data_IF_755761484453
#
_entry.id   IF_755761484453
#
_cell.length_a   1.000
_cell.length_b   1.000
_cell.length_c   1.000
_cell.angle_alpha   90.00
_cell.angle_beta   90.00
_cell.angle_gamma   90.00
#
_symmetry.space_group_name_H-M   'P 1'
#
loop_
_entity.id
_entity.type
_entity.pdbx_description
1 polymer ?
#
# COMPACT_ATOMS: atom_id res chain seq x y z
N UNK A 1 8.40 -20.96 21.41
CA UNK A 1 8.99 -20.83 20.03
C UNK A 1 10.58 -20.19 19.90
N UNK A 2 10.99 -20.96 19.40
CA UNK A 2 12.64 -20.50 18.83
C UNK A 2 12.56 -19.08 19.16
N UNK A 3 14.12 -18.98 19.50
CA UNK A 3 14.35 -17.46 19.87
C UNK A 3 15.00 -17.01 18.52
N UNK A 4 14.58 -16.20 18.07
CA UNK A 4 15.66 -15.10 16.41
C UNK A 4 15.96 -14.34 16.43
N UNK A 5 17.26 -14.04 15.87
CA UNK A 5 17.59 -12.71 15.97
C UNK A 5 17.08 -12.14 14.66
N UNK A 6 16.44 -10.88 14.80
CA UNK A 6 15.37 -10.40 13.93
C UNK A 6 15.89 -8.72 13.76
N UNK A 7 16.63 -8.57 12.49
CA UNK A 7 17.20 -7.33 11.83
C UNK A 7 15.87 -6.36 11.59
N UNK A 8 15.05 -5.09 11.77
CA UNK A 8 14.69 -4.55 12.22
C UNK A 8 15.04 -3.17 11.23
N UNK A 9 14.80 -2.88 9.28
CA UNK A 9 15.01 -2.44 9.01
C UNK A 9 13.96 -1.25 8.89
N UNK A 10 14.30 0.16 8.97
CA UNK A 10 13.11 1.51 8.97
C UNK A 10 14.46 2.66 8.04
N UNK A 11 13.36 3.35 8.27
CA UNK A 11 14.21 4.85 7.80
C UNK A 11 14.87 5.33 9.26
N UNK A 12 15.84 5.72 8.60
CA UNK A 12 16.88 6.66 9.97
C UNK A 12 16.53 7.31 10.96
N UNK A 13 15.36 8.32 10.82
CA UNK A 13 14.61 9.00 11.43
C UNK A 13 13.38 9.13 12.21
N UNK A 14 13.15 7.10 11.75
CA UNK A 14 12.05 6.52 12.42
C UNK A 14 12.44 5.44 13.40
N UNK A 15 14.10 5.65 13.44
CA UNK A 15 14.64 4.49 14.69
C UNK A 15 14.09 4.90 16.11
N UNK A 16 13.36 4.18 16.52
CA UNK A 16 13.12 4.91 17.88
C UNK A 16 14.10 4.58 18.90
N UNK A 17 14.26 5.80 19.90
CA UNK A 17 15.59 6.11 20.74
C UNK A 17 15.27 4.98 22.12
N UNK A 18 15.88 4.37 22.41
CA UNK A 18 16.36 3.51 23.49
C UNK A 18 15.41 3.54 24.85
N UNK A 19 15.15 5.43 25.41
CA UNK A 19 14.40 5.48 26.07
C UNK A 19 13.11 5.69 25.58
N UNK A 20 11.80 5.69 26.05
CA UNK A 20 10.83 6.58 25.13
C UNK A 20 10.39 7.24 26.79
N UNK A 21 11.08 8.07 27.53
CA UNK A 21 10.06 8.51 28.66
C UNK A 21 10.34 9.77 28.27
N UNK A 22 9.52 10.91 28.59
CA UNK A 22 8.73 11.65 27.96
C UNK A 22 8.31 12.02 26.38
N UNK A 23 7.90 11.24 25.90
CA UNK A 23 7.12 11.01 24.86
C UNK A 23 6.06 10.63 24.72
N UNK A 24 4.19 11.31 24.14
CA UNK A 24 3.44 10.83 23.74
C UNK A 24 3.59 9.25 22.59
N UNK A 25 3.63 8.05 23.19
CA UNK A 25 4.01 7.23 22.12
C UNK A 25 2.63 6.94 21.69
N UNK A 26 1.27 7.68 21.34
CA UNK A 26 0.53 7.66 20.83
C UNK A 26 0.61 8.54 19.65
N UNK A 27 1.54 9.84 19.37
CA UNK A 27 1.51 11.02 18.06
C UNK A 27 2.84 10.56 18.06
N UNK A 28 4.15 9.97 18.17
CA UNK A 28 5.38 10.00 17.58
C UNK A 28 5.60 9.49 16.42
N UNK A 29 6.45 10.04 15.79
CA UNK A 29 6.40 10.04 13.86
C UNK A 29 6.78 8.20 13.74
N UNK A 30 7.96 7.80 14.49
CA UNK A 30 8.57 6.53 14.73
C UNK A 30 7.19 5.52 15.82
N UNK A 31 6.05 5.65 15.59
CA UNK A 31 4.95 4.57 16.94
C UNK A 31 5.58 3.36 15.78
N UNK A 32 5.19 3.04 14.53
CA UNK A 32 5.13 1.65 13.98
C UNK A 32 6.26 1.07 14.09
N UNK A 33 7.41 1.53 14.12
CA UNK A 33 8.84 0.81 14.12
C UNK A 33 9.20 0.51 15.86
N UNK A 34 8.40 1.46 16.90
CA UNK A 34 8.68 0.95 18.52
C UNK A 34 7.95 -0.17 18.54
N UNK A 35 6.56 -0.43 18.33
CA UNK A 35 5.36 -0.86 18.39
C UNK A 35 5.96 -2.49 17.79
N UNK A 36 6.70 -2.75 16.60
CA UNK A 36 7.10 -3.93 15.68
C UNK A 36 8.32 -4.39 16.90
N UNK A 37 9.38 -3.11 16.91
CA UNK A 37 10.43 -3.39 18.01
C UNK A 37 9.72 -3.94 19.05
N UNK A 38 9.35 -3.26 20.30
CA UNK A 38 8.76 -3.35 21.48
C UNK A 38 7.94 -5.38 20.94
N UNK A 39 7.66 -5.36 20.22
CA UNK A 39 6.20 -6.12 20.38
C UNK A 39 7.05 -7.73 20.30
N UNK A 40 8.42 -7.72 19.24
CA UNK A 40 9.02 -8.64 18.66
C UNK A 40 9.99 -8.89 19.85
N UNK A 41 10.17 -8.00 20.75
CA UNK A 41 11.30 -8.54 22.13
C UNK A 41 9.83 -8.65 22.97
N UNK A 42 9.05 -8.74 23.50
CA UNK A 42 8.03 -9.01 23.98
C UNK A 42 7.73 -10.37 23.65
N UNK A 43 7.86 -10.65 22.40
CA UNK A 43 8.15 -12.25 22.04
C UNK A 43 8.96 -12.96 21.92
N UNK A 44 10.12 -12.64 22.65
CA UNK A 44 10.81 -13.10 23.20
C UNK A 44 12.70 -13.41 22.15
N UNK A 45 12.36 -12.54 21.30
CA UNK A 45 13.45 -12.67 20.16
C UNK A 45 14.83 -11.74 20.97
N UNK A 46 15.88 -11.33 19.89
CA UNK A 46 16.43 -10.72 19.92
C UNK A 46 16.55 -9.89 18.48
N UNK A 47 16.44 -7.98 19.20
CA UNK A 47 15.54 -7.22 18.00
C UNK A 47 16.84 -6.41 18.20
N UNK A 48 17.72 -6.25 16.55
CA UNK A 48 18.08 -5.06 16.62
C UNK A 48 17.55 -3.99 15.40
N UNK A 49 17.38 -3.02 16.32
CA UNK A 49 16.94 -1.82 14.96
C UNK A 49 17.66 -1.20 13.77
N UNK A 50 17.57 -1.23 12.45
CA UNK A 50 18.62 -0.20 11.92
C UNK A 50 18.04 0.44 11.08
N UNK A 51 18.43 2.14 11.29
CA UNK A 51 18.37 2.98 10.15
C UNK A 51 18.94 2.64 9.10
N UNK A 52 18.13 3.20 8.23
CA UNK A 52 18.58 3.13 6.76
C UNK A 52 18.37 4.74 5.69
N UNK A 53 18.97 5.11 5.16
CA UNK A 53 18.66 6.17 4.03
C UNK A 53 19.19 6.34 2.81
N UNK A 54 20.38 6.10 2.41
CA UNK A 54 21.25 6.30 1.45
C UNK A 54 22.13 5.33 1.37
N UNK A 55 22.66 4.55 2.24
CA UNK A 55 23.39 3.60 1.50
C UNK A 55 22.67 1.74 2.37
N UNK A 56 23.03 1.17 1.39
CA UNK A 56 23.57 -0.23 1.77
C UNK A 56 24.24 -0.65 2.28
N UNK A 57 25.32 -0.07 2.69
CA UNK A 57 26.48 -0.48 2.84
C UNK A 57 26.10 -1.05 4.76
N UNK A 58 25.17 0.27 5.26
CA UNK A 58 24.85 -0.32 6.50
C UNK A 58 24.29 -1.64 6.92
N UNK A 59 23.35 -1.88 6.05
CA UNK A 59 22.57 -3.39 5.48
C UNK A 59 23.57 -4.65 5.72
N UNK A 60 24.85 -4.45 4.65
CA UNK A 60 25.21 -5.47 4.62
C UNK A 60 26.12 -5.94 5.99
N UNK A 61 26.58 -4.38 6.55
CA UNK A 61 27.61 -4.78 7.80
C UNK A 61 26.91 -5.61 8.64
N UNK A 62 25.68 -4.86 9.10
CA UNK A 62 24.62 -5.66 9.96
C UNK A 62 24.96 -6.82 9.74
N UNK A 63 24.46 -7.45 8.66
CA UNK A 63 24.06 -8.72 8.21
C UNK A 63 25.73 -9.93 8.31
N UNK A 64 26.48 -9.27 7.89
CA UNK A 64 27.95 -9.99 8.51
C UNK A 64 28.38 -9.60 9.91
N UNK A 65 28.22 -8.95 10.60
CA UNK A 65 28.40 -8.88 12.13
C UNK A 65 27.59 -9.41 12.91
N UNK A 66 26.74 -9.40 12.56
CA UNK A 66 25.32 -10.14 13.66
C UNK A 66 24.94 -11.54 13.13
N UNK A 67 24.55 -11.61 11.93
CA UNK A 67 23.84 -12.39 11.42
C UNK A 67 22.71 -12.76 11.35
N UNK A 68 21.83 -12.03 11.30
CA UNK A 68 20.20 -12.26 12.05
C UNK A 68 19.62 -13.84 11.04
N UNK A 69 18.33 -14.07 11.44
CA UNK A 69 17.86 -14.91 10.62
C UNK A 69 16.92 -14.53 10.03
N UNK A 70 16.67 -13.18 10.38
CA UNK A 70 15.16 -12.70 9.23
C UNK A 70 15.73 -11.43 9.54
N UNK A 71 15.09 -10.30 8.10
CA UNK A 71 15.06 -8.94 8.54
C UNK A 71 13.55 -8.57 8.21
N UNK A 72 13.00 -7.85 9.32
CA UNK A 72 11.78 -7.07 9.39
C UNK A 72 11.61 -6.34 9.18
N UNK A 73 11.21 -6.06 7.66
CA UNK A 73 11.35 -4.49 6.31
C UNK A 73 10.43 -3.64 6.79
N UNK A 74 10.68 -2.78 7.32
CA UNK A 74 9.17 -1.38 7.17
C UNK A 74 9.91 -0.58 6.30
N UNK A 75 10.83 -0.30 5.41
CA UNK A 75 11.33 0.57 4.38
C UNK A 75 10.27 0.89 3.52
N UNK A 76 9.75 2.03 3.40
CA UNK A 76 8.85 2.75 2.31
C UNK A 76 9.65 2.95 1.08
N UNK A 77 10.51 3.28 1.48
CA UNK A 77 11.31 4.43 0.75
C UNK A 77 12.91 3.68 0.32
N UNK A 78 13.83 4.33 -0.07
CA UNK A 78 15.32 4.23 -0.47
C UNK A 78 16.09 5.80 -0.58
N UNK A 79 16.49 6.53 -0.40
CA UNK A 79 17.28 7.49 -0.74
C UNK A 79 16.22 8.97 -1.16
N UNK A 80 14.94 8.93 -0.02
CA UNK A 80 13.75 9.75 -0.68
C UNK A 80 13.27 9.54 -1.66
N UNK A 81 13.06 8.10 -1.93
CA UNK A 81 12.40 7.56 -3.66
C UNK A 81 11.73 6.38 -3.34
N UNK A 82 10.47 6.19 -3.09
CA UNK A 82 9.39 5.42 -2.89
C UNK A 82 9.70 4.43 -3.61
N UNK A 83 9.90 5.14 -4.82
CA UNK A 83 9.92 3.79 -6.29
C UNK A 83 11.56 2.73 -5.73
N UNK A 84 12.25 3.22 -4.95
CA UNK A 84 13.28 2.16 -4.29
C UNK A 84 13.70 1.39 -3.14
N UNK A 85 12.32 1.02 -3.00
CA UNK A 85 11.94 0.31 -1.78
C UNK A 85 11.87 -0.88 -2.32
N UNK A 86 11.75 -1.47 -3.35
CA UNK A 86 12.03 -2.89 -3.77
C UNK A 86 13.44 -3.01 -4.22
N UNK A 87 14.29 -1.96 -4.10
CA UNK A 87 15.53 -2.53 -4.26
C UNK A 87 16.38 -2.78 -2.98
N UNK A 88 15.86 -2.10 -2.35
CA UNK A 88 15.89 -2.85 -0.47
C UNK A 88 16.18 -4.03 -0.57
N UNK A 89 14.67 -4.83 -0.75
CA UNK A 89 14.25 -6.29 -1.25
C UNK A 89 14.90 -6.97 -1.43
N UNK A 90 15.51 -6.68 -2.92
CA UNK A 90 16.41 -6.86 -4.37
C UNK A 90 17.44 -7.32 -3.85
N UNK A 91 18.58 -6.23 -2.23
CA UNK A 91 19.28 -6.49 -2.03
C UNK A 91 19.67 -7.65 -0.58
N UNK A 92 18.29 -7.46 -0.45
CA UNK A 92 18.11 -9.11 0.57
C UNK A 92 18.10 -10.09 0.20
N UNK A 93 17.82 -10.30 -0.75
CA UNK A 93 17.90 -11.14 -1.63
C UNK A 93 19.38 -11.72 -1.91
N UNK A 94 19.87 -10.58 -2.55
CA UNK A 94 21.32 -10.79 -2.77
C UNK A 94 22.39 -11.13 -1.71
N UNK A 95 22.05 -10.86 -0.51
CA UNK A 95 22.73 -11.30 0.58
C UNK A 95 22.16 -12.41 1.11
N UNK A 96 21.09 -13.06 0.99
CA UNK A 96 20.82 -14.05 0.75
C UNK A 96 19.78 -14.05 2.29
N UNK A 97 19.13 -13.24 3.05
CA UNK A 97 18.78 -12.96 4.46
C UNK A 97 17.34 -13.06 4.42
N UNK A 98 16.80 -13.70 4.48
CA UNK A 98 15.05 -14.30 4.43
C UNK A 98 14.63 -12.90 5.23
N UNK A 99 13.73 -12.04 4.46
CA UNK A 99 12.98 -11.02 5.15
C UNK A 99 11.00 -11.04 5.27
N UNK A 100 10.86 -9.83 5.85
CA UNK A 100 8.97 -9.69 5.81
C UNK A 100 8.68 -9.08 4.87
N UNK A 101 7.36 -9.18 4.10
CA UNK A 101 7.07 -8.20 2.88
C UNK A 101 7.03 -9.06 1.64
N UNK A 102 6.91 -7.64 1.12
CA UNK A 102 6.71 -8.79 -0.77
C UNK A 102 7.80 -8.64 -1.59
N UNK A 103 8.06 -9.75 -2.24
CA UNK A 103 9.22 -9.87 -2.76
C UNK A 103 9.69 -8.19 -4.18
N UNK A 104 10.49 -8.28 -4.20
CA UNK A 104 11.00 -7.20 -5.44
C UNK A 104 10.18 -6.81 -6.65
N UNK A 105 9.17 -7.97 -7.10
CA UNK A 105 8.37 -8.00 -8.14
C UNK A 105 7.95 -7.77 -7.83
N UNK A 106 6.72 -7.83 -6.85
CA UNK A 106 5.61 -7.26 -6.07
C UNK A 106 5.25 -5.85 -5.92
N UNK A 107 6.57 -5.27 -5.18
CA UNK A 107 6.77 -4.10 -4.59
C UNK A 107 6.60 -3.04 -6.26
N UNK A 108 7.57 -3.85 -7.39
CA UNK A 108 7.63 -3.09 -8.49
C UNK A 108 6.44 -2.62 -9.08
N UNK A 109 5.56 -4.01 -8.85
CA UNK A 109 4.17 -4.05 -9.93
C UNK A 109 3.07 -3.45 -9.09
N UNK A 110 3.24 -3.15 -7.71
CA UNK A 110 2.30 -2.73 -7.08
C UNK A 110 2.34 -0.89 -7.06
N UNK A 111 3.68 -0.52 -7.15
CA UNK A 111 3.27 1.05 -7.27
C UNK A 111 2.85 0.93 -8.88
N UNK A 112 3.04 0.42 -9.70
CA UNK A 112 2.52 0.84 -11.04
C UNK A 112 1.20 0.61 -11.47
N UNK A 113 0.29 0.66 -11.13
CA UNK A 113 -0.92 0.92 -11.13
C UNK A 113 -1.75 0.44 -12.65
N UNK A 114 -0.84 0.68 -13.56
CA UNK A 114 -1.28 0.55 -15.04
C UNK A 114 -0.51 -0.89 -15.48
N UNK A 115 0.94 -0.67 -15.20
CA UNK A 115 1.10 -1.84 -15.32
C UNK A 115 0.66 -3.61 -14.55
N UNK A 116 0.27 -3.27 -12.78
CA UNK A 116 -0.55 -4.36 -12.20
C UNK A 116 -1.80 -4.43 -13.11
N UNK A 117 -2.63 -3.44 -13.91
CA UNK A 117 -4.04 -4.06 -14.03
C UNK A 117 -3.52 -4.85 -15.78
N UNK A 118 -2.70 -4.48 -16.19
CA UNK A 118 -2.32 -5.12 -17.80
C UNK A 118 -2.06 -6.73 -17.29
N UNK A 119 -1.21 -6.72 -16.62
CA UNK A 119 -0.93 -8.13 -16.09
C UNK A 119 -2.57 -8.79 -15.64
N UNK A 120 -3.06 -8.29 -15.14
CA UNK A 120 -4.12 -8.45 -14.35
C UNK A 120 -5.55 -9.21 -15.87
N UNK A 121 -5.65 -8.06 -17.00
CA UNK A 121 -6.05 -8.47 -17.94
C UNK A 121 -5.70 -9.78 -18.57
N UNK A 122 -4.26 -9.93 -18.86
CA UNK A 122 -3.98 -11.16 -19.54
C UNK A 122 -4.36 -12.46 -18.59
N UNK A 123 -4.45 -12.10 -17.43
CA UNK A 123 -5.30 -13.02 -16.88
C UNK A 123 -6.61 -13.39 -16.37
N UNK A 124 -7.28 -12.21 -16.86
CA UNK A 124 -8.90 -12.13 -17.32
C UNK A 124 -9.51 -12.10 -15.74
N UNK A 125 -8.96 -11.45 -15.11
CA UNK A 125 -9.17 -10.87 -13.53
C UNK A 125 -9.99 -9.28 -13.71
N UNK A 126 -11.27 -9.06 -13.23
CA UNK A 126 -11.66 -7.84 -13.25
C UNK A 126 -11.13 -6.74 -12.74
N UNK A 127 -11.27 -5.83 -13.37
CA UNK A 127 -10.27 -4.46 -12.89
C UNK A 127 -11.62 -3.16 -13.44
N UNK A 128 -11.58 -2.12 -12.89
CA UNK A 128 -12.08 -0.92 -13.72
C UNK A 128 -11.48 -0.30 -14.96
N UNK A 129 -12.09 -0.28 -16.15
CA UNK A 129 -11.36 0.20 -17.39
C UNK A 129 -10.76 1.49 -17.06
N UNK A 130 -9.92 1.40 -18.10
CA UNK A 130 -8.79 2.81 -17.58
C UNK A 130 -8.11 3.02 -18.61
N UNK A 131 -7.16 4.28 -19.01
CA UNK A 131 -6.25 5.03 -19.82
C UNK A 131 -5.15 5.64 -18.98
N UNK A 132 -3.80 5.66 -19.27
CA UNK A 132 -2.98 6.74 -18.56
C UNK A 132 -2.48 7.58 -19.71
N UNK A 133 -2.30 8.79 -19.60
CA UNK A 133 -1.96 10.13 -19.33
C UNK A 133 -0.20 9.79 -18.69
N UNK A 134 0.83 9.83 -19.72
CA UNK A 134 1.62 10.65 -19.76
C UNK A 134 2.32 11.81 -18.88
N UNK A 135 2.91 11.81 -18.19
CA UNK A 135 3.09 13.75 -17.60
C UNK A 135 4.11 14.36 -18.58
N UNK A 136 3.13 15.43 -18.59
CA UNK A 136 3.27 16.69 -19.47
C UNK A 136 2.47 15.99 -21.00
N UNK A 137 1.56 15.13 -21.31
CA UNK A 137 0.77 14.96 -22.09
C UNK A 137 -0.88 15.62 -21.79
N UNK A 138 -1.36 16.13 -22.55
CA UNK A 138 -2.90 16.20 -22.57
C UNK A 138 -3.48 15.20 -23.04
N UNK A 139 -4.75 14.97 -22.02
CA UNK A 139 -6.03 14.31 -22.19
C UNK A 139 -6.82 14.19 -23.15
N UNK A 140 -6.70 12.80 -23.71
CA UNK A 140 -7.75 12.51 -25.34
C UNK A 140 -8.64 11.16 -23.92
N UNK A 141 -9.96 11.47 -23.87
CA UNK A 141 -10.60 10.66 -23.12
C UNK A 141 -11.25 9.61 -24.69
N UNK A 142 -11.19 8.10 -24.51
CA UNK A 142 -11.85 7.87 -25.74
C UNK A 142 -13.74 7.55 -25.02
N UNK A 143 -13.91 7.43 -26.18
CA UNK A 143 -15.43 7.16 -25.94
C UNK A 143 -16.51 6.50 -25.08
N UNK A 144 -15.82 5.38 -25.42
CA UNK A 144 -16.01 4.24 -24.39
C UNK A 144 -15.47 4.40 -22.49
N UNK A 145 -14.93 5.61 -22.33
CA UNK A 145 -14.63 5.27 -21.21
C UNK A 145 -15.80 6.26 -20.60
N UNK A 146 -16.79 6.04 -20.09
CA UNK A 146 -17.21 7.24 -19.82
C UNK A 146 -17.35 7.69 -18.47
N UNK A 147 -18.11 9.03 -17.83
CA UNK A 147 -18.47 9.27 -16.88
C UNK A 147 -19.00 8.39 -15.84
N UNK A 148 -18.88 8.75 -14.29
CA UNK A 148 -17.76 9.06 -13.66
C UNK A 148 -16.90 8.00 -13.78
N UNK A 149 -15.55 9.23 -13.22
CA UNK A 149 -13.98 9.20 -13.54
C UNK A 149 -13.51 9.24 -12.76
N UNK A 150 -12.49 8.58 -11.77
CA UNK A 150 -11.72 8.92 -11.00
C UNK A 150 -9.99 9.06 -11.50
N UNK A 151 -9.06 10.33 -11.11
CA UNK A 151 -8.06 10.47 -11.65
C UNK A 151 -7.21 10.50 -10.02
N UNK A 152 -6.18 9.57 -10.64
CA UNK A 152 -4.95 9.17 -9.49
C UNK A 152 -3.71 9.36 -10.08
N UNK A 153 -2.88 9.01 -9.14
CA UNK A 153 -0.99 9.45 -9.93
C UNK A 153 -0.91 7.76 -10.27
N UNK A 154 -0.11 7.30 -11.34
CA UNK A 154 0.00 6.19 -11.71
C UNK A 154 1.12 5.24 -10.74
N UNK A 155 2.20 6.18 -10.34
CA UNK A 155 2.98 5.21 -9.55
C UNK A 155 3.18 5.39 -7.87
N UNK A 156 2.19 7.01 -7.59
CA UNK A 156 2.14 7.05 -6.47
C UNK A 156 1.05 6.41 -4.95
N UNK A 157 1.41 5.94 -4.22
CA UNK A 157 0.62 5.06 -3.01
C UNK A 157 -0.21 6.33 -1.82
N UNK A 158 -0.22 5.65 -0.77
CA UNK A 158 -1.14 5.94 -0.21
C UNK A 158 -2.19 6.94 -0.27
N UNK A 159 -2.86 6.91 -1.42
CA UNK A 159 -3.80 8.17 -1.38
C UNK A 159 -3.26 10.04 -1.57
N UNK A 160 -2.23 9.64 -2.18
CA UNK A 160 -1.34 10.95 -1.98
C UNK A 160 -2.22 11.45 -3.48
N UNK A 161 -2.13 13.17 -2.78
CA UNK A 161 -3.47 13.45 -3.90
C UNK A 161 -4.67 13.44 -4.49
N UNK A 162 -5.15 12.14 -3.88
CA UNK A 162 -6.24 11.52 -3.46
C UNK A 162 -7.41 12.76 -3.24
N UNK A 163 -8.73 13.47 -3.24
CA UNK A 163 -9.22 14.26 -3.00
C UNK A 163 -10.97 13.79 -3.70
N UNK A 164 -11.62 14.76 -2.91
CA UNK A 164 -13.09 14.58 -3.52
C UNK A 164 -13.21 15.05 -4.73
N UNK A 165 -12.08 15.68 -5.28
CA UNK A 165 -12.04 16.39 -6.83
C UNK A 165 -11.32 15.46 -7.77
N UNK A 166 -11.08 14.00 -7.25
CA UNK A 166 -10.26 13.08 -7.94
C UNK A 166 -11.29 12.27 -8.77
N UNK A 167 -12.62 12.03 -8.46
CA UNK A 167 -13.76 11.94 -9.29
C UNK A 167 -14.17 13.52 -10.09
N UNK A 168 -14.32 13.05 -11.32
CA UNK A 168 -14.80 13.91 -11.93
C UNK A 168 -16.07 13.51 -13.12
N UNK A 169 -16.61 14.03 -13.74
CA UNK A 169 -17.81 14.03 -14.05
C UNK A 169 -18.22 14.47 -16.03
N UNK A 170 -16.78 15.05 -15.79
CA UNK A 170 -16.86 15.85 -17.78
C UNK A 170 -15.67 16.29 -18.15
N UNK A 171 -15.28 16.36 -19.20
CA UNK A 171 -13.84 16.78 -19.85
C UNK A 171 -13.38 17.99 -18.94
N UNK A 172 -13.75 18.91 -18.63
CA UNK A 172 -13.30 19.90 -18.75
C UNK A 172 -12.37 19.55 -16.87
N UNK A 173 -13.36 19.07 -15.96
CA UNK A 173 -12.42 18.64 -14.82
C UNK A 173 -11.62 17.42 -14.91
N UNK A 174 -11.71 16.59 -15.92
CA UNK A 174 -10.89 16.00 -16.26
C UNK A 174 -9.70 16.13 -16.58
N UNK A 175 -9.26 17.60 -17.70
CA UNK A 175 -8.37 18.27 -17.86
C UNK A 175 -7.40 18.77 -16.65
N UNK A 176 -8.59 19.09 -15.83
CA UNK A 176 -8.35 20.24 -14.44
C UNK A 176 -7.58 19.15 -13.93
N UNK A 177 -8.07 18.05 -13.45
CA UNK A 177 -7.26 16.92 -12.74
C UNK A 177 -6.50 16.20 -13.21
N UNK A 178 -6.22 15.90 -14.40
CA UNK A 178 -5.28 15.37 -14.80
C UNK A 178 -3.49 16.55 -14.90
N UNK A 179 -4.04 17.65 -14.96
CA UNK A 179 -3.13 18.65 -14.88
C UNK A 179 -2.76 18.87 -13.69
N UNK A 180 -3.44 18.50 -12.42
CA UNK A 180 -3.34 18.70 -11.12
C UNK A 180 -2.70 17.47 -10.73
N UNK A 181 -2.29 16.71 -11.44
CA UNK A 181 -1.45 15.20 -10.92
C UNK A 181 -0.05 15.72 -11.27
N UNK A 182 -0.20 15.90 -12.78
CA UNK A 182 1.42 16.58 -13.58
C UNK A 182 2.15 17.31 -12.82
N UNK A 183 1.33 18.46 -12.15
CA UNK A 183 2.12 19.61 -11.53
C UNK A 183 2.34 19.67 -10.21
N UNK A 184 1.20 18.47 -9.42
CA UNK A 184 1.61 18.97 -7.83
C UNK A 184 1.98 17.86 -7.39
N UNK A 185 1.68 16.44 -8.12
CA UNK A 185 2.05 15.18 -8.25
C UNK A 185 3.66 14.71 -8.60
N UNK A 186 3.49 15.59 -10.03
CA UNK A 186 5.07 15.24 -10.72
C UNK A 186 5.21 13.66 -11.55
N UNK A 187 4.21 13.24 -11.89
CA UNK A 187 3.66 11.79 -12.39
C UNK A 187 2.65 11.84 -13.34
N UNK A 188 2.71 10.50 -14.29
CA UNK A 188 1.44 10.26 -14.37
C UNK A 188 0.44 10.40 -14.20
N UNK A 189 -0.74 10.15 -15.27
CA UNK A 189 -2.25 10.19 -14.66
C UNK A 189 -2.68 8.79 -15.14
N UNK A 190 -3.31 8.22 -14.05
CA UNK A 190 -4.12 7.01 -14.57
C UNK A 190 -5.38 7.76 -14.23
N UNK A 191 -6.48 7.18 -15.46
CA UNK A 191 -8.20 7.89 -15.18
C UNK A 191 -9.27 6.48 -15.25
N UNK A 192 -9.77 6.10 -13.97
CA UNK A 192 -10.52 5.18 -14.55
C UNK A 192 -11.54 4.95 -14.07
N UNK A 193 -12.55 4.17 -14.38
CA UNK A 193 -13.85 3.98 -14.38
C UNK A 193 -14.16 4.18 -12.63
N UNK A 194 -14.60 5.51 -12.54
CA UNK A 194 -15.42 5.02 -11.02
C UNK A 194 -16.34 4.03 -10.36
N UNK A 195 -16.12 3.70 -9.68
CA UNK A 195 -17.04 2.36 -9.33
C UNK A 195 -17.48 2.32 -7.66
N UNK A 196 -19.11 2.98 -8.00
CA UNK A 196 -19.56 2.90 -6.44
C UNK A 196 -20.11 1.84 -5.71
N UNK A 197 -19.36 2.03 -4.34
CA UNK A 197 -19.54 0.63 -3.57
C UNK A 197 -19.07 0.98 -2.45
N UNK A 198 -18.82 -0.30 -1.80
CA UNK A 198 -18.29 -0.55 -0.39
C UNK A 198 -16.42 -0.89 -0.91
N UNK A 199 -15.99 -0.22 0.15
CA UNK A 199 -14.48 -0.37 0.24
C UNK A 199 -13.97 -1.80 0.58
N UNK A 200 -13.84 -2.71 0.10
CA UNK A 200 -13.41 -4.22 1.04
C UNK A 200 -11.62 -3.90 0.65
N UNK A 201 -11.58 -4.82 1.52
CA UNK A 201 -9.93 -5.26 1.89
C UNK A 201 -9.64 -7.00 2.09
N UNK A 202 -8.90 -7.71 0.82
CA UNK A 202 -8.27 -8.62 1.57
C UNK A 202 -7.01 -8.88 1.47
N UNK A 203 -6.03 -9.41 2.77
CA UNK A 203 -4.84 -9.82 2.89
C UNK A 203 -4.46 -11.28 1.93
N UNK A 204 -3.72 -11.55 2.00
CA UNK A 204 -2.86 -12.77 1.33
C UNK A 204 -1.92 -12.83 1.85
N UNK A 205 -1.78 -14.44 2.49
CA UNK A 205 -0.06 -14.78 3.13
C UNK A 205 0.49 -15.62 2.57
N UNK A 206 1.69 -15.82 2.68
CA UNK A 206 2.49 -17.04 1.81
C UNK A 206 3.27 -17.20 0.37
N UNK A 207 3.78 -18.22 0.51
CA UNK A 207 4.67 -18.24 -0.52
C UNK A 207 3.66 -19.51 -1.52
N UNK A 208 4.47 -20.52 -1.55
CA UNK A 208 3.60 -22.44 -2.05
C UNK A 208 2.02 -22.44 -1.70
N UNK A 209 1.88 -22.02 -0.42
CA UNK A 209 0.82 -22.35 0.35
C UNK A 209 0.21 -20.77 0.59
N UNK A 210 -1.13 -20.84 0.12
CA UNK A 210 -1.59 -19.07 0.49
C UNK A 210 -2.72 -19.15 1.66
N UNK A 211 -2.23 -18.00 2.32
CA UNK A 211 -3.91 -18.13 3.43
C UNK A 211 -4.39 -16.69 3.15
N UNK A 212 -5.79 -16.98 3.01
CA UNK A 212 -6.39 -15.45 2.63
C UNK A 212 -7.19 -15.41 3.97
N UNK A 213 -7.07 -14.24 4.45
CA UNK A 213 -7.13 -13.55 5.48
C UNK A 213 -9.32 -13.63 5.49
N UNK A 214 -9.86 -12.97 6.46
CA UNK A 214 -11.26 -12.64 6.33
C UNK A 214 -11.20 -11.32 5.47
N UNK A 215 -12.24 -10.62 4.75
CA UNK A 215 -12.63 -9.77 4.06
C UNK A 215 -12.96 -9.05 5.28
N UNK A 216 -12.55 -7.32 4.44
CA UNK A 216 -12.43 -6.16 5.38
C UNK A 216 -12.90 -5.08 4.65
N UNK A 217 -13.62 -4.10 5.79
CA UNK A 217 -14.40 -2.85 4.90
C UNK A 217 -13.85 -1.56 5.70
N UNK A 218 -13.72 -0.78 4.62
CA UNK A 218 -13.55 0.55 5.18
C UNK A 218 -14.62 1.18 5.28
N UNK A 219 -15.55 1.61 6.43
CA UNK A 219 -16.53 2.13 6.95
C UNK A 219 -16.14 3.65 6.96
N UNK A 220 -17.38 4.48 6.35
CA UNK A 220 -16.95 5.98 6.59
C UNK A 220 -18.79 5.99 7.21
N UNK A 221 -19.31 5.98 8.29
CA UNK A 221 -20.44 6.05 8.83
C UNK A 221 -21.20 7.36 8.73
N UNK A 222 -20.53 8.39 9.20
CA UNK A 222 -21.06 10.05 9.55
C UNK A 222 -20.59 10.57 8.13
N UNK A 223 -20.23 9.83 6.88
CA UNK A 223 -19.69 11.15 5.48
C UNK A 223 -20.77 11.71 5.30
N UNK A 224 -21.06 13.09 5.04
CA UNK A 224 -22.37 13.37 4.16
C UNK A 224 -22.51 12.45 2.86
N UNK A 225 -23.87 12.62 2.25
CA UNK A 225 -24.72 11.76 1.26
C UNK A 225 -24.29 12.52 0.07
N UNK A 226 -23.62 13.74 0.34
CA UNK A 226 -23.07 14.52 -1.09
C UNK A 226 -21.72 13.97 -1.12
N UNK A 227 -20.91 13.37 -0.06
CA UNK A 227 -19.51 13.08 -0.59
C UNK A 227 -19.36 11.96 -0.99
N UNK A 228 -18.81 11.59 -2.11
CA UNK A 228 -18.18 10.35 -2.73
C UNK A 228 -17.27 9.32 -1.46
N UNK A 229 -18.07 8.42 -0.92
CA UNK A 229 -17.05 7.29 -0.12
C UNK A 229 -16.15 7.21 -0.51
N UNK A 230 -14.74 7.66 -1.01
CA UNK A 230 -13.78 7.27 -0.99
C UNK A 230 -12.40 7.27 0.24
N UNK A 231 -11.55 6.20 0.00
CA UNK A 231 -10.38 6.61 0.76
C UNK A 231 -8.92 7.57 -0.15
N UNK A 232 -9.85 8.99 0.45
CA UNK A 232 -8.90 10.03 0.09
C UNK A 232 -7.74 9.95 1.30
N UNK A 233 -6.21 10.74 1.07
CA UNK A 233 -5.51 10.96 1.97
C UNK A 233 -6.22 11.47 3.53
N UNK A 234 -6.90 12.33 3.04
CA UNK A 234 -7.72 13.07 4.86
C UNK A 234 -8.42 11.69 5.23
N UNK A 235 -8.98 10.97 4.92
CA UNK A 235 -9.46 9.29 5.43
C UNK A 235 -8.45 8.36 5.97
N UNK A 236 -7.21 8.40 4.89
CA UNK A 236 -5.96 7.30 5.65
C UNK A 236 -5.67 8.22 6.60
N UNK A 237 -5.29 9.12 6.62
CA UNK A 237 -3.92 10.46 7.93
C UNK A 237 -4.73 10.95 9.37
N UNK A 238 -5.76 11.20 8.46
CA UNK A 238 -6.11 12.47 9.83
C UNK A 238 -6.98 11.74 10.69
N UNK A 239 -6.30 11.83 11.65
CA UNK A 239 -6.96 10.79 12.93
C UNK A 239 -8.30 11.90 13.38
N UNK A 240 -7.79 13.26 13.40
CA UNK A 240 -9.42 14.41 13.25
C UNK A 240 -10.56 13.89 12.14
N UNK A 241 -10.65 13.73 11.13
CA UNK A 241 -11.37 13.49 10.12
C UNK A 241 -11.96 11.85 10.43
N UNK A 242 -11.21 11.06 10.51
CA UNK A 242 -11.43 9.62 10.95
C UNK A 242 -12.29 9.74 12.17
N UNK A 243 -12.25 10.38 13.36
CA UNK A 243 -13.07 10.62 14.46
C UNK A 243 -14.76 11.36 14.05
N UNK A 244 -14.28 12.36 13.50
CA UNK A 244 -15.55 12.80 12.93
C UNK A 244 -16.88 12.77 11.82
N UNK A 245 -15.50 11.66 10.80
CA UNK A 245 -16.94 10.88 10.17
C UNK A 245 -17.00 9.42 10.59
N UNK A 246 -16.80 9.31 11.76
CA UNK A 246 -16.97 7.50 11.97
C UNK A 246 -16.05 6.48 11.60
N UNK A 247 -14.79 6.62 10.99
CA UNK A 247 -14.33 5.98 9.89
C UNK A 247 -13.04 5.39 10.38
N UNK A 248 -13.77 3.68 10.45
CA UNK A 248 -13.18 3.05 10.80
C UNK A 248 -12.92 1.90 9.69
N UNK A 249 -11.50 0.53 10.17
CA UNK A 249 -12.06 -0.58 9.29
C UNK A 249 -12.57 -1.67 10.53
N UNK A 250 -13.35 -2.64 9.60
CA UNK A 250 -13.93 -3.62 10.28
C UNK A 250 -14.09 -4.92 9.51
N UNK A 251 -14.39 -6.62 9.63
CA UNK A 251 -14.40 -7.13 9.05
C UNK A 251 -15.60 -7.34 8.30
N UNK A 252 -16.24 -7.29 6.94
CA UNK A 252 -17.18 -6.61 6.24
C UNK A 252 -18.32 -7.70 6.81
N UNK A 253 -19.45 -7.33 6.64
CA UNK A 253 -20.52 -7.95 6.75
C UNK A 253 -22.01 -7.79 6.32
N UNK A 254 -22.87 -8.96 6.04
CA UNK A 254 -23.90 -8.32 5.46
C UNK A 254 -23.34 -8.18 3.95
N UNK A 255 -22.24 -8.79 3.19
CA UNK A 255 -21.62 -9.24 1.83
C UNK A 255 -22.84 -10.47 1.58
N UNK A 256 -23.85 -10.34 0.01
CA UNK A 256 -24.28 -11.36 -0.29
C UNK A 256 -23.88 -12.84 -0.89
N UNK A 257 -24.85 -13.88 -0.61
CA UNK A 257 -24.40 -15.23 -0.82
C UNK A 257 -23.22 -15.56 -1.37
N UNK A 258 -22.03 -15.95 -1.15
CA UNK A 258 -21.11 -16.30 -1.94
C UNK A 258 -20.17 -15.48 -2.54
N UNK A 259 -20.37 -13.82 -1.93
CA UNK A 259 -19.18 -12.86 -2.38
C UNK A 259 -18.18 -13.08 -1.35
N UNK A 260 -17.92 -13.88 -0.42
CA UNK A 260 -17.05 -13.35 0.64
C UNK A 260 -15.96 -14.71 0.20
N UNK A 261 -16.55 -15.84 -0.48
CA UNK A 261 -15.64 -16.85 -1.29
C UNK A 261 -14.86 -16.28 -2.44
N UNK A 262 -16.04 -15.71 -3.33
CA UNK A 262 -15.47 -15.04 -4.70
C UNK A 262 -14.42 -13.83 -4.64
N UNK A 263 -14.52 -12.72 -3.65
CA UNK A 263 -13.87 -12.02 -3.25
C UNK A 263 -12.30 -12.86 -3.16
N UNK A 264 -11.78 -13.58 -1.99
CA UNK A 264 -11.10 -14.32 -1.69
C UNK A 264 -10.54 -15.73 -2.72
N UNK A 265 -11.49 -15.58 -3.27
CA UNK A 265 -10.57 -16.59 -4.71
C UNK A 265 -9.89 -15.57 -5.78
N UNK A 266 -10.56 -14.45 -5.60
CA UNK A 266 -10.22 -13.34 -6.76
C UNK A 266 -8.71 -13.09 -6.38
N UNK A 267 -8.68 -12.78 -4.90
CA UNK A 267 -7.28 -12.14 -3.90
C UNK A 267 -6.30 -13.24 -4.66
N UNK A 268 -6.60 -15.07 -4.13
CA UNK A 268 -5.53 -15.66 -4.44
C UNK A 268 -5.07 -15.53 -6.26
N UNK A 269 -6.02 -15.50 -6.87
CA UNK A 269 -5.45 -15.17 -8.04
C UNK A 269 -4.98 -13.60 -8.56
N UNK A 270 -4.97 -12.94 -8.24
CA UNK A 270 -4.46 -11.39 -8.22
C UNK A 270 -3.00 -11.92 -7.78
N UNK A 271 -2.53 -12.71 -6.53
CA UNK A 271 -1.62 -12.81 -5.72
C UNK A 271 -0.70 -13.46 -6.58
N UNK A 272 -1.47 -14.54 -7.07
CA UNK A 272 -0.62 -15.77 -8.48
C UNK A 272 -0.50 -14.84 -9.49
N UNK A 273 -0.95 -14.31 -10.12
CA UNK A 273 -0.97 -13.48 -11.14
C UNK A 273 -0.09 -12.58 -11.10
N UNK A 274 0.07 -11.75 -10.60
CA UNK A 274 1.02 -10.60 -9.86
C UNK A 274 2.53 -11.15 -9.65
N UNK A 275 2.66 -12.34 -9.61
CA UNK A 275 4.19 -13.23 -8.72
C UNK A 275 4.41 -12.88 -7.22
N UNK A 276 3.51 -12.61 -6.67
CA UNK A 276 3.57 -11.81 -5.54
C UNK A 276 4.38 -12.91 -4.41
N UNK A 277 4.81 -12.87 -2.87
CA UNK A 277 5.54 -13.59 -1.87
C UNK A 277 5.01 -12.83 -0.74
N UNK A 278 5.11 -13.53 0.66
CA UNK A 278 5.70 -13.46 1.71
C UNK A 278 3.76 -12.96 2.10
N UNK A 279 3.29 -11.51 1.90
CA UNK A 279 2.43 -10.70 2.11
C UNK A 279 1.78 -9.92 1.49
N UNK A 280 0.66 -9.80 1.51
CA UNK A 280 -0.42 -8.48 0.05
C UNK A 280 -1.35 -8.44 0.96
N UNK A 281 -2.14 -6.88 0.47
CA UNK A 281 -2.95 -6.50 0.77
C UNK A 281 -3.89 -6.18 -0.66
N UNK A 282 -4.93 -7.13 -0.76
CA UNK A 282 -5.89 -6.44 -2.27
C UNK A 282 -7.19 -5.87 -1.76
N UNK A 283 -6.79 -4.16 -2.37
CA UNK A 283 -7.99 -3.70 -2.59
C UNK A 283 -9.54 -3.99 -3.85
N UNK A 284 -10.67 -4.53 -3.22
CA UNK A 284 -11.34 -4.50 -4.34
C UNK A 284 -12.30 -3.66 -4.36
N UNK A 285 -12.87 -2.99 -5.41
CA UNK A 285 -14.33 -2.43 -5.44
C UNK A 285 -15.28 -3.28 -4.84
N UNK A 286 -16.84 -3.00 -4.80
CA UNK A 286 -17.44 -3.61 -4.86
C UNK A 286 -17.99 -4.57 -6.33
#
# INVERSE_FOLDING_TARGET
MRKLRVLVLMHEDLVPPEHTNGHDLKTVEWKTEYDVVSTLRKMGHEVRPLGVKSDLGVIRSAVEEWKPHIAFNLLEEFDGVAVYDQNVVSYLELLRVPYTGCNPRGLMLARDKALSKKVLSFHRIPFPEFIVVPLGRSVKRPKWLSFPLIVKSVSEEASLGISQASIVEDDEKLRERVAFIHNSVGTGAIIERYIEGRELYVGVLGNSHLQVLPVWELLMDKMPDESRRIATERVKWSRKYQEKYGIRSCEAKNLPEGMTELIQHLAKRVYRALGLSGYARNRSPP
#
